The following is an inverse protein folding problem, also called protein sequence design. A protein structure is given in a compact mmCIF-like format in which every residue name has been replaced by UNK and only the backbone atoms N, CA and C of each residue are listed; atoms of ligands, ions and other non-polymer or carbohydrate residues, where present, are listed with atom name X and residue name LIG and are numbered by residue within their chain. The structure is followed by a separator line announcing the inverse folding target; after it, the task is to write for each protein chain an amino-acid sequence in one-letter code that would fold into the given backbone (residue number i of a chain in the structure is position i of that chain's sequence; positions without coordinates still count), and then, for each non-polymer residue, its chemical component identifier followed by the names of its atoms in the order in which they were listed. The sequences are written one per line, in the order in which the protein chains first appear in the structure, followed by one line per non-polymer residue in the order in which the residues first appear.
data_IF_624729864809
#
_entry.id   IF_624729864809
#
_cell.length_a   1.000
_cell.length_b   1.000
_cell.length_c   1.000
_cell.angle_alpha   90.00
_cell.angle_beta   90.00
_cell.angle_gamma   90.00
#
_symmetry.space_group_name_H-M   'P 1'
#
loop_
_entity.id
_entity.type
_entity.pdbx_description
1 polymer ?
#
# COMPACT_ATOMS: atom_id res chain seq x y z
N UNK A 1 -23.36 7.94 0.30
CA UNK A 1 -22.00 8.39 -0.44
C UNK A 1 -22.50 9.64 -1.15
N UNK A 2 -21.88 10.77 -0.66
CA UNK A 2 -21.85 12.06 -1.55
C UNK A 2 -20.51 11.84 -2.74
N UNK A 3 -20.64 11.64 -3.74
CA UNK A 3 -19.33 11.95 -4.52
C UNK A 3 -19.68 12.87 -5.29
N UNK A 4 -18.71 13.70 -4.71
CA UNK A 4 -18.35 15.46 -6.00
C UNK A 4 -18.28 15.09 -7.06
N UNK A 5 -19.29 15.43 -8.34
CA UNK A 5 -18.79 15.60 -9.44
C UNK A 5 -18.21 17.05 -10.45
N UNK A 6 -17.04 17.37 -9.78
CA UNK A 6 -16.24 18.36 -9.88
C UNK A 6 -14.72 17.70 -10.48
N UNK A 7 -14.01 17.85 -11.44
CA UNK A 7 -12.87 17.13 -12.21
C UNK A 7 -11.90 16.44 -10.70
N UNK A 8 -11.66 15.09 -11.59
CA UNK A 8 -11.17 13.92 -10.25
C UNK A 8 -9.17 15.08 -10.19
N UNK A 9 -8.74 15.95 -9.90
CA UNK A 9 -7.42 16.12 -9.58
C UNK A 9 -7.56 15.28 -7.76
N UNK A 10 -7.54 14.22 -7.65
CA UNK A 10 -6.95 13.21 -6.82
C UNK A 10 -6.31 13.25 -5.97
N UNK A 11 -6.10 14.40 -4.83
CA UNK A 11 -5.37 14.70 -3.91
C UNK A 11 -5.57 13.69 -2.66
N UNK A 12 -4.78 12.77 -2.30
CA UNK A 12 -4.88 12.74 -0.67
C UNK A 12 -5.38 13.54 -0.13
N UNK A 13 -6.19 13.40 1.09
CA UNK A 13 -6.91 14.44 2.30
C UNK A 13 -6.25 13.15 3.46
N UNK A 14 -5.23 13.67 4.35
CA UNK A 14 -5.43 13.62 5.60
C UNK A 14 -5.88 14.09 6.74
N UNK A 15 -6.80 13.34 7.88
CA UNK A 15 -7.45 13.71 8.39
C UNK A 15 -7.11 13.36 10.01
N UNK A 16 -7.21 14.41 10.66
CA UNK A 16 -6.77 14.22 12.40
C UNK A 16 -8.24 13.51 13.10
N UNK A 17 -7.90 12.21 13.12
CA UNK A 17 -8.58 11.19 14.12
C UNK A 17 -9.71 11.65 15.04
N UNK A 18 -8.89 12.58 16.04
CA UNK A 18 -9.58 12.93 17.33
C UNK A 18 -11.00 13.94 17.10
N UNK A 19 -10.76 14.74 15.36
CA UNK A 19 -12.11 15.19 14.84
C UNK A 19 -13.20 14.51 14.57
N UNK A 20 -13.08 13.50 14.14
CA UNK A 20 -13.64 12.48 13.97
C UNK A 20 -14.48 12.10 14.74
N UNK A 21 -14.02 12.26 15.92
CA UNK A 21 -15.28 11.60 17.39
C UNK A 21 -15.60 13.30 17.97
N UNK A 22 -15.37 14.33 17.72
CA UNK A 22 -15.47 15.89 18.43
C UNK A 22 -16.55 16.29 17.15
N UNK A 23 -18.10 16.20 17.35
CA UNK A 23 -18.75 17.06 16.99
C UNK A 23 -18.71 18.40 16.85
N UNK A 24 -17.80 19.43 16.67
CA UNK A 24 -18.23 21.08 17.12
C UNK A 24 -19.64 21.41 16.16
N UNK A 25 -20.70 21.37 15.84
CA UNK A 25 -21.69 22.21 15.83
C UNK A 25 -21.78 22.11 14.07
N UNK A 26 -20.82 22.35 13.55
CA UNK A 26 -20.44 23.77 12.31
C UNK A 26 -19.37 23.54 11.26
N UNK A 27 -18.09 22.95 12.06
CA UNK A 27 -17.10 22.87 10.91
C UNK A 27 -16.90 21.39 10.72
N UNK A 28 -16.41 20.91 9.67
CA UNK A 28 -16.43 19.25 9.35
C UNK A 28 -14.84 19.26 9.93
N UNK A 29 -14.73 17.78 9.81
CA UNK A 29 -13.41 17.38 10.34
C UNK A 29 -12.42 17.82 10.17
N UNK A 30 -11.04 18.15 11.02
CA UNK A 30 -9.81 18.39 11.09
C UNK A 30 -9.40 17.75 10.00
N UNK A 31 -9.06 18.42 8.74
CA UNK A 31 -8.11 18.13 7.49
C UNK A 31 -7.47 18.59 6.56
N UNK A 32 -6.73 18.04 6.03
CA UNK A 32 -5.72 19.10 4.60
C UNK A 32 -5.40 17.94 3.62
N UNK A 33 -5.46 18.67 2.83
CA UNK A 33 -5.33 18.11 1.64
C UNK A 33 -3.35 17.90 1.03
N UNK A 34 -2.61 17.14 1.03
CA UNK A 34 -1.52 16.78 0.50
C UNK A 34 -1.12 16.96 -1.20
N UNK A 35 -0.07 17.73 -0.87
CA UNK A 35 -0.05 18.29 -2.15
C UNK A 35 0.90 18.07 -2.99
N UNK A 36 -0.36 16.55 -4.22
CA UNK A 36 0.07 15.72 -5.04
C UNK A 36 -1.57 15.54 -5.60
N UNK A 37 -1.02 14.83 -7.22
CA UNK A 37 -2.55 14.84 -7.94
C UNK A 37 -1.99 13.53 -8.59
N UNK A 38 -3.35 13.07 -8.78
CA UNK A 38 -3.48 11.57 -9.53
C UNK A 38 -2.64 10.57 -8.51
N UNK A 39 -3.45 10.69 -6.76
CA UNK A 39 -2.70 9.42 -6.15
C UNK A 39 -3.06 8.06 -6.56
N UNK A 40 -2.27 7.45 -6.24
CA UNK A 40 -2.45 5.94 -6.97
C UNK A 40 -2.65 4.62 -5.58
N UNK A 41 -1.46 5.10 -4.60
CA UNK A 41 -1.47 4.45 -3.51
C UNK A 41 -0.85 5.41 -2.65
N UNK A 42 -1.28 4.71 -0.90
CA UNK A 42 -0.75 5.73 0.15
C UNK A 42 -0.28 4.46 1.07
N UNK A 43 0.94 4.75 2.29
CA UNK A 43 0.61 3.98 3.42
C UNK A 43 1.11 5.08 4.05
N UNK A 44 0.90 5.32 5.65
CA UNK A 44 2.01 5.66 6.74
C UNK A 44 2.73 5.16 6.95
N UNK A 45 4.27 5.15 7.54
CA UNK A 45 5.54 4.55 7.45
C UNK A 45 5.54 3.91 8.75
N UNK A 46 5.03 2.92 9.06
CA UNK A 46 5.66 2.30 10.56
C UNK A 46 6.62 3.48 11.55
N UNK A 47 6.79 2.96 12.51
CA UNK A 47 7.45 3.87 14.05
C UNK A 47 7.62 5.45 13.43
N UNK A 48 7.23 5.72 12.72
CA UNK A 48 7.68 7.08 12.26
C UNK A 48 6.66 8.06 12.84
N UNK A 49 6.48 9.42 13.54
CA UNK A 49 5.68 9.93 13.92
C UNK A 49 4.97 10.69 12.45
N UNK A 50 3.83 10.28 12.13
CA UNK A 50 2.77 10.52 11.26
C UNK A 50 3.31 10.85 9.68
N UNK A 51 4.37 10.04 9.35
CA UNK A 51 4.82 9.80 8.41
C UNK A 51 4.27 9.20 6.79
N UNK A 52 3.89 9.68 5.30
CA UNK A 52 3.06 9.52 4.89
C UNK A 52 4.15 9.24 3.64
N UNK A 53 3.92 8.10 2.87
CA UNK A 53 4.27 7.97 1.56
C UNK A 53 3.37 7.85 0.59
N UNK A 54 3.39 8.46 -0.61
CA UNK A 54 2.32 8.35 -1.61
C UNK A 54 3.04 8.24 -3.33
N UNK A 55 2.45 7.48 -3.60
CA UNK A 55 2.47 7.26 -5.45
C UNK A 55 1.68 7.72 -5.85
N UNK A 56 1.74 8.56 -6.84
CA UNK A 56 1.15 9.89 -7.48
C UNK A 56 1.75 9.92 -9.03
N UNK A 57 0.88 10.74 -9.74
CA UNK A 57 1.53 10.81 -10.97
C UNK A 57 2.47 12.04 -10.75
N UNK A 58 3.36 11.85 -11.97
CA UNK A 58 4.57 13.41 -11.46
C UNK A 58 3.56 14.54 -12.54
N UNK A 59 4.55 14.99 -12.98
CA UNK A 59 4.69 16.58 -13.89
C UNK A 59 4.08 15.75 -14.86
N UNK A 60 5.10 15.05 -15.30
CA UNK A 60 4.50 14.60 -16.60
C UNK A 60 3.36 13.29 -16.64
N UNK A 61 2.58 13.14 -16.68
CA UNK A 61 0.73 12.63 -15.97
C UNK A 61 1.61 11.23 -16.83
N UNK A 62 2.12 10.47 -17.70
CA UNK A 62 2.76 9.33 -17.88
C UNK A 62 3.79 8.33 -16.39
N UNK A 63 4.58 9.55 -16.24
CA UNK A 63 5.64 8.81 -14.92
C UNK A 63 4.92 8.88 -13.54
N UNK A 64 5.39 8.34 -12.67
CA UNK A 64 5.21 8.21 -11.63
C UNK A 64 5.88 8.19 -10.64
N UNK A 65 6.09 9.22 -9.46
CA UNK A 65 6.85 9.73 -8.22
C UNK A 65 6.14 8.70 -6.99
N UNK A 66 7.19 8.70 -6.11
CA UNK A 66 6.96 8.22 -4.17
C UNK A 66 7.40 9.41 -3.94
N UNK A 67 6.60 10.10 -3.32
CA UNK A 67 6.55 11.08 -2.59
C UNK A 67 6.61 11.21 -0.73
N UNK A 68 7.45 11.53 -0.17
CA UNK A 68 7.47 11.34 1.78
C UNK A 68 7.44 12.52 2.07
N UNK A 69 5.66 12.74 3.26
CA UNK A 69 5.42 13.40 3.47
C UNK A 69 5.59 13.64 4.69
N UNK A 70 6.37 14.69 6.10
CA UNK A 70 5.67 14.51 7.53
C UNK A 70 4.55 14.80 7.69
N UNK A 71 3.44 14.67 8.63
CA UNK A 71 2.43 15.38 8.82
C UNK A 71 2.35 15.51 10.03
N UNK A 72 2.25 16.47 10.46
CA UNK A 72 2.25 17.34 11.84
C UNK A 72 1.08 18.15 12.17
N UNK A 73 0.61 18.21 13.68
CA UNK A 73 -0.09 19.04 13.73
C UNK A 73 0.18 20.52 14.46
N UNK A 74 0.08 21.42 14.01
CA UNK A 74 0.43 22.89 15.08
C UNK A 74 -1.23 23.42 15.64
N UNK A 75 -0.78 23.47 16.83
CA UNK A 75 -1.88 24.16 17.86
C UNK A 75 -1.16 25.42 18.07
N UNK A 76 -2.13 26.13 17.59
CA UNK A 76 -2.25 27.61 17.72
C UNK A 76 -3.69 28.09 19.21
N UNK A 77 -3.30 29.46 19.86
CA UNK A 77 -4.24 29.91 20.85
C UNK A 77 -5.87 29.63 20.56
N UNK A 78 -6.51 29.90 19.60
CA UNK A 78 -7.79 29.29 18.80
C UNK A 78 -7.79 28.54 18.00
N UNK A 79 -7.17 28.24 17.34
CA UNK A 79 -6.88 27.09 16.10
C UNK A 79 -6.13 26.35 16.08
N UNK A 80 -5.93 24.47 15.19
CA UNK A 80 -5.53 23.63 15.02
C UNK A 80 -4.78 23.40 13.37
N UNK A 81 -4.11 23.10 13.39
CA UNK A 81 -3.95 23.16 11.67
C UNK A 81 -3.22 21.92 11.56
N UNK A 82 -3.57 21.15 10.22
CA UNK A 82 -2.62 19.92 10.00
C UNK A 82 -1.21 20.75 8.93
N UNK A 83 -0.43 20.47 9.31
CA UNK A 83 0.62 20.49 8.15
C UNK A 83 1.06 19.08 7.38
N UNK A 84 1.60 19.56 6.44
CA UNK A 84 1.99 18.46 5.38
C UNK A 84 2.78 19.38 4.42
N UNK A 85 4.40 18.45 5.00
CA UNK A 85 5.75 18.43 4.52
C UNK A 85 6.60 17.56 3.39
N UNK A 86 6.71 17.92 2.32
CA UNK A 86 7.59 16.83 1.86
C UNK A 86 8.96 17.13 2.16
N UNK A 87 9.35 15.39 2.09
CA UNK A 87 10.86 15.64 3.12
C UNK A 87 11.42 14.85 1.94
N UNK A 88 10.90 13.77 0.97
CA UNK A 88 11.32 13.32 -0.20
C UNK A 88 10.69 13.45 -1.46
N UNK A 89 11.05 12.90 -2.40
CA UNK A 89 10.68 12.65 -3.43
C UNK A 89 11.16 11.96 -4.72
N UNK A 90 11.12 11.06 -5.30
CA UNK A 90 11.84 10.22 -6.34
C UNK A 90 10.97 9.59 -7.60
N UNK A 91 11.08 9.58 -8.76
CA UNK A 91 10.81 8.81 -9.65
C UNK A 91 10.48 7.48 -9.32
N UNK A 92 9.37 6.48 -9.91
CA UNK A 92 9.22 4.86 -10.33
C UNK A 92 9.65 4.71 -11.44
N UNK A 93 10.84 4.31 -11.25
CA UNK A 93 10.75 3.14 -13.13
C UNK A 93 9.83 2.02 -13.22
N UNK A 94 8.26 3.09 -13.20
CA UNK A 94 7.80 1.63 -13.56
C UNK A 94 7.03 1.84 -15.05
N UNK A 95 6.17 1.05 -15.59
CA UNK A 95 5.43 1.41 -16.83
C UNK A 95 4.43 2.65 -17.06
N UNK A 96 4.40 3.54 -18.08
CA UNK A 96 3.38 4.40 -18.05
C UNK A 96 1.63 3.81 -17.79
N UNK A 97 1.89 2.48 -17.98
CA UNK A 97 0.48 2.16 -18.20
C UNK A 97 -0.09 0.99 -16.81
N UNK A 98 1.12 0.71 -15.64
CA UNK A 98 0.81 0.11 -14.71
C UNK A 98 -0.03 0.56 -13.88
N UNK A 99 -1.22 -0.20 -13.89
CA UNK A 99 -2.34 0.16 -12.65
C UNK A 99 -2.87 -1.07 -11.51
N UNK A 100 -3.45 -1.00 -11.25
CA UNK A 100 -3.50 -1.81 -9.45
C UNK A 100 -2.27 -1.59 -8.75
N UNK A 101 -1.56 -0.37 -8.33
CA UNK A 101 -0.34 -0.08 -7.70
C UNK A 101 -0.33 -0.76 -6.19
N UNK A 102 0.12 -0.84 -5.14
CA UNK A 102 -0.07 -1.35 -4.09
C UNK A 102 0.99 -1.14 -3.02
N UNK A 103 1.14 -0.10 -2.04
CA UNK A 103 2.19 0.30 -1.54
C UNK A 103 2.05 -0.30 -0.17
N UNK A 104 3.11 -1.02 0.89
CA UNK A 104 2.93 -0.67 2.14
C UNK A 104 4.18 -0.67 2.65
N UNK A 105 4.01 -0.25 3.90
CA UNK A 105 5.67 0.01 4.97
C UNK A 105 6.03 -1.30 5.60
N UNK A 106 7.61 -1.70 5.52
CA UNK A 106 7.92 -2.73 6.39
C UNK A 106 7.99 -2.26 7.86
N UNK A 107 8.56 -0.93 7.60
CA UNK A 107 9.33 -0.19 9.08
C UNK A 107 9.99 1.10 8.84
N UNK A 108 10.15 2.01 9.21
CA UNK A 108 10.78 3.19 8.84
C UNK A 108 12.38 3.03 8.20
N UNK A 109 12.21 2.35 7.14
CA UNK A 109 13.52 2.22 5.95
C UNK A 109 13.67 1.17 5.14
N UNK A 110 12.09 0.84 5.11
CA UNK A 110 11.96 -0.50 3.98
C UNK A 110 10.36 -0.51 3.60
N UNK A 111 10.17 0.26 2.34
CA UNK A 111 8.91 0.27 0.96
C UNK A 111 8.90 -0.97 0.52
N UNK A 112 7.17 -1.73 0.62
CA UNK A 112 7.05 -2.60 -0.48
C UNK A 112 6.06 -2.25 -1.32
N UNK A 113 6.35 -2.15 -2.41
CA UNK A 113 5.70 -1.44 -3.87
C UNK A 113 5.22 -2.76 -4.87
N UNK A 114 4.36 -3.04 -5.26
CA UNK A 114 3.64 -4.38 -5.77
C UNK A 114 3.19 -3.36 -7.44
N UNK A 115 3.22 -4.21 -8.82
CA UNK A 115 2.84 -3.83 -10.01
C UNK A 115 2.98 -4.87 -10.42
N UNK A 116 1.71 -4.86 -11.56
CA UNK A 116 1.74 -6.20 -12.32
C UNK A 116 2.28 -7.59 -11.71
N UNK A 117 3.53 -8.49 -11.83
CA UNK A 117 3.93 -9.59 -10.99
C UNK A 117 4.75 -9.46 -10.43
N UNK A 118 5.21 -8.25 -9.85
CA UNK A 118 6.50 -8.01 -9.30
C UNK A 118 6.86 -7.52 -8.39
N UNK A 119 7.05 -7.54 -7.39
CA UNK A 119 7.40 -6.50 -6.10
C UNK A 119 8.86 -5.95 -6.17
N UNK A 120 8.76 -4.65 -5.28
CA UNK A 120 9.84 -3.64 -5.95
C UNK A 120 10.31 -3.42 -3.88
N UNK A 121 11.29 -3.29 -3.74
CA UNK A 121 11.65 -2.96 -2.12
C UNK A 121 12.28 -1.85 -2.12
N UNK A 122 11.57 -0.98 -1.84
CA UNK A 122 12.45 0.46 -1.53
C UNK A 122 13.08 1.04 -0.40
N UNK A 123 14.17 1.67 0.13
CA UNK A 123 14.15 2.42 1.13
C UNK A 123 13.06 3.86 0.55
N UNK A 124 13.25 4.72 1.81
CA UNK A 124 12.40 6.17 1.92
C UNK A 124 13.05 7.13 1.51
N UNK A 125 15.11 7.06 1.02
CA UNK A 125 14.87 7.87 0.04
C UNK A 125 15.37 7.50 -1.31
N UNK A 126 14.51 6.55 -1.90
CA UNK A 126 14.23 5.76 -3.11
C UNK A 126 15.13 5.36 -3.40
N UNK A 127 16.61 4.30 -3.06
CA UNK A 127 17.10 3.32 -2.89
C UNK A 127 16.24 2.20 -3.64
N UNK A 128 16.18 1.45 -4.43
CA UNK A 128 15.73 0.36 -4.60
C UNK A 128 16.67 -0.61 -4.12
N UNK A 129 16.34 -1.76 -2.89
CA UNK A 129 17.38 -2.45 -2.43
C UNK A 129 17.12 -3.58 -3.03
N UNK A 130 15.53 -4.27 -3.48
CA UNK A 130 15.48 -5.86 -4.42
C UNK A 130 14.31 -5.41 -5.43
N UNK A 131 14.38 -6.28 -6.20
CA UNK A 131 13.26 -6.66 -6.80
C UNK A 131 12.81 -8.23 -6.66
N UNK A 132 11.48 -8.47 -6.48
CA UNK A 132 11.22 -10.31 -6.41
C UNK A 132 9.74 -10.40 -7.26
N UNK A 133 10.52 -11.22 -8.22
CA UNK A 133 9.06 -11.70 -8.86
C UNK A 133 8.74 -13.34 -8.67
N UNK A 134 7.32 -13.96 -8.78
CA UNK A 134 7.27 -15.32 -8.38
C UNK A 134 5.57 -15.37 -8.37
N UNK A 135 5.01 -14.67 -8.53
CA UNK A 135 3.69 -15.05 -9.77
C UNK A 135 4.01 -14.97 -10.96
N UNK A 136 3.08 -15.68 -11.21
CA UNK A 136 3.05 -15.57 -13.27
C UNK A 136 1.63 -14.24 -13.43
N UNK A 137 0.88 -13.92 -12.68
CA UNK A 137 -0.08 -13.18 -12.49
C UNK A 137 0.37 -12.02 -12.26
N UNK A 138 -0.83 -10.52 -12.36
CA UNK A 138 -0.85 -9.37 -11.59
C UNK A 138 -0.87 -9.99 -10.21
N UNK A 139 -0.41 -8.96 -9.19
CA UNK A 139 -0.87 -8.95 -7.97
C UNK A 139 -1.86 -7.88 -7.83
N UNK A 140 -2.60 -8.43 -6.92
CA UNK A 140 -3.76 -7.63 -6.58
C UNK A 140 -4.22 -7.19 -5.45
N UNK A 141 -3.19 -7.69 -4.18
CA UNK A 141 -2.95 -7.35 -3.08
C UNK A 141 -2.27 -7.54 -2.40
N UNK A 142 -1.90 -6.41 -1.51
CA UNK A 142 -0.60 -7.34 -0.46
C UNK A 142 -0.43 -6.86 1.11
N UNK A 143 -0.23 -7.93 1.98
CA UNK A 143 -0.08 -7.94 3.96
C UNK A 143 1.10 -7.98 4.06
N UNK A 144 1.52 -6.91 4.83
CA UNK A 144 3.11 -6.92 5.15
C UNK A 144 3.37 -6.98 6.70
N UNK A 145 3.80 -7.18 6.85
CA UNK A 145 4.46 -7.19 8.70
C UNK A 145 5.80 -7.45 9.11
N UNK A 146 6.01 -7.56 10.09
CA UNK A 146 7.96 -7.86 10.67
C UNK A 146 8.42 -8.73 9.81
N UNK A 147 7.42 -10.19 9.69
CA UNK A 147 8.02 -11.35 9.62
C UNK A 147 8.31 -11.61 8.23
N UNK A 148 6.70 -11.06 7.77
CA UNK A 148 6.44 -11.93 6.38
C UNK A 148 5.88 -11.10 5.13
N UNK A 149 5.80 -11.09 4.05
CA UNK A 149 4.92 -10.29 2.77
C UNK A 149 4.09 -11.58 2.05
N UNK A 150 2.94 -11.18 2.28
CA UNK A 150 1.96 -11.99 2.01
C UNK A 150 0.70 -11.36 0.74
N UNK A 151 1.00 -12.24 -0.78
CA UNK A 151 0.92 -11.36 -1.98
C UNK A 151 -0.24 -12.06 -2.32
N UNK A 152 -1.68 -11.54 -2.86
CA UNK A 152 -2.52 -12.62 -3.03
C UNK A 152 -2.24 -12.14 -5.18
N UNK A 153 -3.05 -13.10 -6.57
CA UNK A 153 -2.78 -12.75 -7.20
C UNK A 153 -3.82 -13.28 -8.30
N UNK A 154 -3.80 -12.45 -8.89
CA UNK A 154 -5.22 -13.14 -10.42
C UNK A 154 -4.16 -14.49 -11.36
N UNK A 155 -2.96 -14.84 -11.07
CA UNK A 155 -2.30 -16.74 -10.77
C UNK A 155 -3.07 -17.64 -9.95
N UNK A 156 -4.19 -17.25 -9.72
CA UNK A 156 -4.71 -17.94 -8.59
C UNK A 156 -4.42 -18.76 -6.89
N UNK A 157 -3.16 -17.71 -6.76
CA UNK A 157 -2.68 -18.05 -5.42
C UNK A 157 -2.13 -17.42 -4.53
N UNK A 158 -1.88 -17.39 -3.72
CA UNK A 158 -0.85 -16.11 -2.86
C UNK A 158 0.32 -16.72 -2.49
N UNK A 159 1.22 -15.62 -2.51
CA UNK A 159 2.68 -16.44 -1.71
C UNK A 159 2.56 -16.00 -0.59
N UNK A 160 3.39 -16.72 0.24
CA UNK A 160 3.88 -16.39 1.53
C UNK A 160 5.43 -16.20 1.48
N UNK A 161 6.49 -14.89 1.89
CA UNK A 161 7.34 -14.30 1.61
C UNK A 161 7.84 -14.10 3.37
N UNK A 162 9.31 -14.21 3.29
CA UNK A 162 9.85 -13.56 4.11
C UNK A 162 11.07 -12.90 3.71
N UNK A 163 11.40 -12.05 4.94
CA UNK A 163 12.29 -11.35 4.81
C UNK A 163 13.70 -11.64 5.09
N UNK A 164 14.59 -11.44 4.21
CA UNK A 164 16.30 -11.55 4.31
C UNK A 164 17.42 -11.01 4.23
N UNK A 165 18.14 -11.08 5.15
CA UNK A 165 19.20 -10.20 4.98
C UNK A 165 20.88 -10.41 4.35
N UNK A 166 20.91 -9.54 3.71
CA UNK A 166 21.98 -9.92 3.25
C UNK A 166 23.48 -9.64 4.22
N UNK A 167 24.79 -9.91 4.27
CA UNK A 167 25.85 -9.52 5.03
C UNK A 167 26.35 -8.42 4.90
N UNK A 168 25.77 -7.94 3.76
CA UNK A 168 26.13 -6.55 3.18
C UNK A 168 25.14 -5.55 3.26
N UNK A 169 24.39 -5.82 4.37
CA UNK A 169 23.03 -5.32 4.56
C UNK A 169 22.30 -4.91 3.93
N UNK A 170 22.40 -5.44 2.99
CA UNK A 170 20.81 -5.38 1.85
C UNK A 170 19.40 -6.09 2.60
N UNK A 171 18.64 -6.04 2.15
CA UNK A 171 17.52 -6.71 2.83
C UNK A 171 16.70 -7.21 1.07
N UNK A 172 16.22 -8.72 0.90
CA UNK A 172 15.51 -9.16 0.12
C UNK A 172 14.05 -10.11 0.53
N UNK A 173 13.70 -10.75 -0.49
CA UNK A 173 12.43 -11.51 -0.04
C UNK A 173 12.68 -12.96 -0.56
N UNK A 174 12.09 -13.97 0.21
CA UNK A 174 12.35 -15.58 0.12
C UNK A 174 11.67 -16.00 0.01
N UNK A 175 10.87 -17.14 -0.75
CA UNK A 175 9.80 -17.88 -1.29
C UNK A 175 9.70 -18.85 -0.23
N UNK A 176 8.40 -18.64 0.44
CA UNK A 176 8.15 -19.81 2.03
C UNK A 176 7.24 -21.13 1.17
N UNK A 177 5.93 -20.33 0.91
CA UNK A 177 4.99 -20.99 0.52
C UNK A 177 3.89 -20.30 -0.29
N UNK A 178 3.37 -21.51 -1.23
CA UNK A 178 2.50 -21.21 -2.20
C UNK A 178 0.88 -22.09 -1.93
N UNK A 179 -0.02 -21.38 -1.62
CA UNK A 179 -1.07 -21.59 -1.21
C UNK A 179 -2.18 -21.11 -2.25
N UNK A 180 -2.33 -22.60 -2.97
CA UNK A 180 -3.65 -22.44 -4.15
C UNK A 180 -4.52 -22.38 -3.93
N UNK A 181 -5.70 -21.50 -4.66
CA UNK A 181 -6.65 -20.48 -4.23
C UNK A 181 -7.57 -21.61 -4.99
N UNK A 182 -7.78 -22.25 -6.29
CA UNK A 182 -8.77 -22.61 -6.87
C UNK A 182 -8.55 -23.37 -7.85
N UNK A 183 -10.15 -23.79 -8.38
CA UNK A 183 -9.72 -24.22 -9.95
C UNK A 183 -9.91 -22.88 -10.75
N UNK A 184 -9.29 -23.42 -12.02
CA UNK A 184 -9.07 -22.07 -12.73
C UNK A 184 -10.49 -22.24 -13.87
N UNK A 185 -11.56 -22.78 -13.59
CA UNK A 185 -12.88 -23.11 -13.93
C UNK A 185 -13.82 -22.09 -13.32
N UNK A 186 -13.46 -21.84 -11.94
CA UNK A 186 -14.35 -21.57 -10.92
C UNK A 186 -13.90 -20.08 -10.75
N UNK A 187 -13.05 -19.78 -10.56
CA UNK A 187 -11.98 -18.52 -9.65
C UNK A 187 -11.73 -17.72 -10.97
N UNK A 188 -11.42 -16.63 -10.49
CA UNK A 188 -10.58 -15.57 -11.63
C UNK A 188 -8.86 -14.98 -10.80
N UNK A 189 -9.18 -15.52 -9.51
CA UNK A 189 -7.99 -14.94 -9.11
C UNK A 189 -8.51 -14.35 -7.06
N UNK A 190 -7.35 -14.17 -6.57
CA UNK A 190 -7.35 -13.80 -5.31
C UNK A 190 -7.74 -12.37 -5.31
N UNK A 191 -8.46 -11.66 -4.86
CA UNK A 191 -8.38 -9.96 -5.17
C UNK A 191 -7.94 -9.26 -3.73
N UNK A 192 -7.76 -9.89 -2.41
CA UNK A 192 -7.48 -9.20 -1.26
C UNK A 192 -6.84 -10.25 -0.44
N UNK A 193 -6.36 -9.65 0.14
CA UNK A 193 -5.28 -10.60 1.49
C UNK A 193 -5.31 -9.89 2.79
N UNK A 194 -5.34 -10.34 3.82
CA UNK A 194 -4.72 -9.85 5.07
C UNK A 194 -4.44 -10.89 6.20
N UNK A 195 -3.49 -10.44 6.52
CA UNK A 195 -2.42 -11.19 7.32
C UNK A 195 -2.48 -10.73 8.96
N UNK A 196 -2.46 -11.71 9.88
CA UNK A 196 -1.79 -11.44 11.25
C UNK A 196 -0.34 -12.34 11.58
N UNK A 197 -0.52 -12.65 12.91
CA UNK A 197 0.74 -13.90 12.99
C UNK A 197 0.41 -14.65 12.95
N UNK A 198 -0.95 -15.30 13.11
CA UNK A 198 -1.37 -16.31 12.95
C UNK A 198 -2.25 -16.79 11.80
N UNK A 199 -2.76 -16.51 11.11
CA UNK A 199 -3.11 -16.28 9.64
C UNK A 199 -3.37 -15.19 8.74
N UNK A 200 -3.53 -15.94 7.82
CA UNK A 200 -3.58 -15.72 6.46
C UNK A 200 -5.39 -15.42 5.95
N UNK A 201 -6.27 -14.37 5.41
CA UNK A 201 -7.62 -14.38 5.03
C UNK A 201 -7.48 -13.50 3.91
N UNK A 202 -8.37 -14.31 2.72
CA UNK A 202 -7.93 -13.83 1.54
C UNK A 202 -9.40 -13.99 0.64
N UNK A 203 -9.90 -13.02 -0.10
CA UNK A 203 -11.12 -13.12 -0.83
C UNK A 203 -10.67 -13.62 -2.34
N UNK A 204 -11.39 -14.27 -2.70
CA UNK A 204 -11.15 -15.04 -4.40
C UNK A 204 -12.72 -14.71 -5.13
N UNK A 205 -11.95 -14.21 -6.04
CA UNK A 205 -12.99 -13.83 -6.65
C UNK A 205 -13.59 -15.05 -7.87
N UNK A 206 -14.91 -15.29 -8.01
CA UNK A 206 -16.00 -16.20 -8.38
C UNK A 206 -16.57 -15.96 -9.94
N UNK A 207 -16.11 -16.72 -11.02
CA UNK A 207 -16.22 -16.99 -12.00
C UNK A 207 -18.44 -16.45 -12.38
N UNK A 208 -18.62 -17.00 -11.59
CA UNK A 208 -20.38 -17.05 -11.30
C UNK A 208 -20.57 -15.57 -10.21
N UNK A 209 -20.09 -14.99 -9.83
CA UNK A 209 -19.79 -14.07 -9.39
C UNK A 209 -20.02 -14.36 -7.71
N UNK A 210 -19.91 -15.42 -7.57
CA UNK A 210 -20.00 -15.79 -6.52
C UNK A 210 -18.35 -16.12 -5.49
N UNK A 211 -18.11 -14.90 -4.93
CA UNK A 211 -16.54 -14.85 -4.05
C UNK A 211 -16.79 -15.75 -3.06
N UNK A 212 -15.49 -16.26 -2.27
CA UNK A 212 -15.35 -16.63 -1.57
C UNK A 212 -14.17 -16.10 -0.78
N UNK A 213 -14.29 -16.58 0.58
CA UNK A 213 -13.19 -16.38 1.17
C UNK A 213 -12.83 -17.24 2.03
N UNK A 214 -11.24 -17.49 1.38
CA UNK A 214 -10.48 -18.97 2.51
C UNK A 214 -9.71 -18.06 3.87
N UNK A 215 -9.57 -18.78 4.62
CA UNK A 215 -9.13 -18.57 5.86
C UNK A 215 -7.32 -20.15 5.77
N UNK A 216 -6.59 -19.67 6.03
CA UNK A 216 -5.35 -20.29 6.62
C UNK A 216 -4.21 -19.86 8.11
N UNK A 217 -4.32 -20.84 8.75
CA UNK A 217 -3.37 -21.12 9.60
C UNK A 217 -2.03 -21.78 9.58
N UNK A 218 -1.31 -20.83 10.67
CA UNK A 218 0.16 -21.30 10.83
C UNK A 218 0.03 -22.14 12.56
N UNK A 219 0.10 -23.59 11.66
CA UNK A 219 0.19 -24.54 12.82
C UNK A 219 1.73 -24.81 13.10
N UNK A 220 1.98 -24.43 14.85
CA UNK A 220 3.66 -24.58 15.19
C UNK A 220 3.19 -26.45 15.38
#
# INVERSE_FOLDING_TARGET
MAGTTQGADSSPKVIFSESLTSSSGDEGPLSQLVPVSGCQAAVFIPTQPARLAVIHHSENRRDKALTVFDVSIKKMKYKTEIQVQQVESFPLMLSAWSSGLHLAAKSSNCMVLAAGEQLWLYSLKGVLLSSFKDHTGPITSISVDSFRVVTASQDLSLRVLTWRNHRDGGLTLESRYHLLGGSHTMARGFTHVACDYSSIVASVEGNDGKDVLKAYSFTS
#
